data_IF_473154035423
#
_entry.id   IF_473154035423
#
_cell.length_a   1.000
_cell.length_b   1.000
_cell.length_c   1.000
_cell.angle_alpha   90.00
_cell.angle_beta   90.00
_cell.angle_gamma   90.00
#
_symmetry.space_group_name_H-M   'P 1'
#
loop_
_entity.id
_entity.type
_entity.pdbx_description
1 polymer ?
#
# COMPACT_ATOMS: atom_id res chain seq x y z
N UNK A 1 -1.08 18.27 -18.00
CA UNK A 1 -1.39 17.28 -18.31
C UNK A 1 -1.30 15.75 -17.23
N UNK A 2 -1.96 15.59 -16.09
CA UNK A 2 -1.74 14.52 -15.58
C UNK A 2 -1.93 13.25 -15.99
N UNK A 3 -0.22 12.58 -16.46
CA UNK A 3 -0.02 11.70 -17.15
C UNK A 3 -0.57 10.28 -16.93
N UNK A 4 -0.84 9.61 -17.85
CA UNK A 4 -1.42 7.95 -17.62
C UNK A 4 -0.55 7.56 -17.00
N UNK A 5 -0.03 7.63 -15.65
CA UNK A 5 1.15 7.21 -14.74
C UNK A 5 0.59 5.92 -13.91
N UNK A 6 1.07 4.63 -13.48
CA UNK A 6 0.63 3.96 -12.84
C UNK A 6 1.68 4.44 -11.62
N UNK A 7 0.35 5.10 -10.68
CA UNK A 7 0.62 5.55 -9.13
C UNK A 7 1.48 4.11 -8.48
N UNK A 8 1.88 3.17 -8.42
CA UNK A 8 2.43 2.18 -7.86
C UNK A 8 3.70 2.21 -8.15
N UNK A 9 4.33 1.82 -9.71
CA UNK A 9 5.99 2.20 -10.06
C UNK A 9 6.26 3.50 -10.35
N UNK A 10 5.49 4.68 -10.66
CA UNK A 10 5.85 5.54 -10.51
C UNK A 10 6.00 5.49 -12.00
N UNK A 11 5.65 4.72 -13.18
CA UNK A 11 5.87 5.00 -14.46
C UNK A 11 6.96 4.07 -15.05
N UNK A 12 7.58 3.27 -13.96
CA UNK A 12 8.64 2.76 -14.02
C UNK A 12 8.33 1.27 -14.43
N UNK A 13 7.47 0.62 -14.45
CA UNK A 13 7.15 -0.24 -15.51
C UNK A 13 7.51 -1.88 -14.49
N UNK A 14 8.31 -1.90 -13.52
CA UNK A 14 8.62 -2.43 -12.46
C UNK A 14 8.96 -1.81 -11.19
N UNK A 15 9.18 -2.75 -10.07
CA UNK A 15 8.66 -2.43 -8.34
C UNK A 15 9.84 -3.64 -8.11
N UNK A 16 11.28 -3.63 -7.62
CA UNK A 16 12.35 -4.16 -6.93
C UNK A 16 12.76 -4.75 -7.65
N UNK A 17 13.15 -4.51 -9.10
CA UNK A 17 13.74 -5.90 -9.91
C UNK A 17 12.69 -6.45 -10.80
N UNK A 18 11.28 -6.27 -10.41
CA UNK A 18 10.25 -7.15 -10.91
C UNK A 18 9.09 -6.51 -11.36
N UNK A 19 8.84 -7.21 -12.80
CA UNK A 19 7.69 -6.25 -13.38
C UNK A 19 6.40 -5.70 -12.46
N UNK A 20 6.04 -4.58 -13.10
CA UNK A 20 4.70 -4.15 -11.90
C UNK A 20 3.74 -4.68 -12.18
N UNK A 21 3.20 -5.36 -11.26
CA UNK A 21 2.28 -6.68 -11.14
C UNK A 21 0.94 -5.86 -11.22
N UNK A 22 0.97 -4.32 -10.93
CA UNK A 22 -0.15 -3.65 -10.80
C UNK A 22 -0.40 -2.90 -12.00
N UNK A 23 0.69 -2.79 -12.88
CA UNK A 23 -0.05 -2.15 -14.21
C UNK A 23 0.78 -3.09 -15.82
N UNK A 24 0.68 -4.08 -15.11
CA UNK A 24 1.80 -5.44 -15.72
C UNK A 24 2.72 -5.02 -16.64
N UNK A 25 3.53 -4.48 -16.13
CA UNK A 25 5.17 -3.85 -16.91
C UNK A 25 5.15 -2.83 -17.62
N UNK A 26 3.75 -1.83 -17.74
CA UNK A 26 3.48 -1.05 -18.85
C UNK A 26 4.35 0.42 -18.44
N UNK A 27 3.88 0.59 -16.60
CA UNK A 27 4.40 2.13 -16.53
C UNK A 27 3.16 2.82 -16.53
N UNK A 28 1.96 2.19 -17.01
CA UNK A 28 0.74 3.38 -17.15
C UNK A 28 -0.24 3.04 -16.33
N UNK A 29 -1.01 4.17 -16.08
CA UNK A 29 -2.23 3.69 -15.18
C UNK A 29 -3.54 2.87 -16.23
N UNK A 30 -3.31 1.91 -16.25
CA UNK A 30 -4.09 0.99 -17.14
C UNK A 30 -5.50 0.46 -16.38
N UNK A 31 -6.35 -0.32 -17.47
CA UNK A 31 -7.04 -1.18 -16.50
C UNK A 31 -7.22 -2.10 -15.39
N UNK A 32 -5.81 -2.96 -15.82
CA UNK A 32 -4.90 -3.75 -14.28
C UNK A 32 -5.07 -2.63 -13.79
N UNK A 33 -4.44 -1.64 -13.55
CA UNK A 33 -3.94 -0.62 -11.93
C UNK A 33 -5.01 -0.18 -11.39
N UNK A 34 -6.06 0.22 -12.37
CA UNK A 34 -7.82 0.62 -11.76
C UNK A 34 -8.23 -0.82 -11.07
N UNK A 35 -8.22 -2.19 -12.00
CA UNK A 35 -8.90 -3.10 -10.81
C UNK A 35 -8.45 -3.50 -9.81
N UNK A 36 -6.93 -3.35 -9.92
CA UNK A 36 -5.98 -3.03 -8.49
C UNK A 36 -7.25 -2.48 -7.00
N UNK A 37 -7.13 -1.27 -7.25
CA UNK A 37 -7.21 -0.09 -6.80
C UNK A 37 -8.51 -0.45 -6.52
N UNK A 38 -9.93 -0.98 -7.58
CA UNK A 38 -10.80 -0.83 -6.70
C UNK A 38 -11.27 -2.17 -6.13
N UNK A 39 -10.45 -3.18 -5.93
CA UNK A 39 -10.85 -4.73 -5.79
C UNK A 39 -9.69 -5.22 -4.34
N UNK A 40 -8.54 -4.13 -4.32
CA UNK A 40 -7.76 -4.09 -3.64
C UNK A 40 -8.11 -4.69 -2.07
N UNK A 41 -7.85 -5.80 -1.36
CA UNK A 41 -8.05 -6.03 0.31
C UNK A 41 -7.46 -5.04 1.01
N UNK A 42 -8.43 -4.05 1.72
CA UNK A 42 -8.40 -3.21 2.39
C UNK A 42 -7.37 -3.43 3.56
N UNK A 43 -6.10 -3.12 4.01
CA UNK A 43 -5.40 -2.73 4.87
C UNK A 43 -5.76 -1.55 5.99
N UNK A 44 -6.17 -0.92 5.46
CA UNK A 44 -6.41 0.47 6.57
C UNK A 44 -7.13 0.17 7.89
N UNK A 45 -7.61 -0.99 7.96
CA UNK A 45 -8.31 -1.15 9.69
C UNK A 45 -6.93 -1.36 10.69
N UNK A 46 -5.61 -2.39 9.83
CA UNK A 46 -5.12 -2.66 10.77
C UNK A 46 -3.88 -1.43 11.01
N UNK A 47 -3.91 -0.14 10.07
CA UNK A 47 -3.37 1.14 10.14
C UNK A 47 -3.81 2.42 10.89
N UNK A 48 -3.61 3.15 10.58
CA UNK A 48 -3.89 4.55 11.15
C UNK A 48 -5.02 5.49 10.88
N UNK A 49 -5.67 4.06 9.62
CA UNK A 49 -7.09 4.80 8.85
C UNK A 49 -6.74 5.92 8.42
N UNK A 50 -5.87 7.03 8.42
CA UNK A 50 -5.37 8.31 7.60
C UNK A 50 -5.27 8.08 6.30
N UNK A 51 -4.16 7.54 6.14
CA UNK A 51 -3.73 7.15 4.57
C UNK A 51 -3.45 5.55 4.42
N UNK A 52 -4.08 5.84 3.06
CA UNK A 52 -4.20 4.12 2.44
C UNK A 52 -2.68 3.59 1.83
N UNK A 53 -2.27 2.62 2.59
CA UNK A 53 -1.33 1.77 1.96
C UNK A 53 -0.73 1.42 0.54
N UNK A 54 -2.11 1.73 0.15
CA UNK A 54 -1.78 1.18 -1.50
C UNK A 54 -1.67 2.32 -2.44
N UNK A 55 -2.95 3.15 -2.19
CA UNK A 55 -2.67 4.39 -2.96
C UNK A 55 -2.14 5.85 -2.38
N UNK A 56 -1.42 5.51 -1.21
CA UNK A 56 -1.27 6.93 -0.48
C UNK A 56 -2.02 8.18 -0.45
N UNK A 57 -3.26 8.14 -0.63
CA UNK A 57 -4.43 8.89 -0.42
C UNK A 57 -4.81 9.11 0.78
N UNK A 58 -5.88 10.52 1.35
CA UNK A 58 -6.51 9.73 2.17
C UNK A 58 -7.34 8.46 1.93
N UNK A 59 -7.70 8.18 3.67
CA UNK A 59 -8.82 6.50 3.12
C UNK A 59 -9.68 7.03 2.98
N UNK A 60 -10.51 6.35 2.57
CA UNK A 60 -11.73 6.31 1.43
C UNK A 60 -12.33 5.38 1.94
N UNK A 61 -12.41 4.84 3.31
CA UNK A 61 -13.30 4.06 3.90
C UNK A 61 -14.08 4.85 5.09
N UNK A 62 -15.07 4.82 5.35
CA UNK A 62 -16.16 5.48 6.49
C UNK A 62 -15.45 5.33 7.96
N UNK A 63 -15.04 6.19 8.60
CA UNK A 63 -13.68 6.11 10.03
C UNK A 63 -15.18 6.50 11.10
N UNK A 64 -16.26 7.04 10.67
CA UNK A 64 -17.49 7.55 11.44
C UNK A 64 -17.68 6.87 12.73
N UNK A 65 -17.71 5.75 13.09
CA UNK A 65 -17.64 4.49 13.66
C UNK A 65 -16.37 4.16 14.37
N UNK A 66 -15.30 4.92 14.48
CA UNK A 66 -14.27 4.58 15.62
C UNK A 66 -14.81 4.70 16.81
N UNK A 67 -14.24 4.16 18.18
CA UNK A 67 -13.94 4.13 19.06
C UNK A 67 -12.37 4.74 18.97
N UNK A 68 -11.70 5.60 19.90
CA UNK A 68 -10.44 6.02 19.90
C UNK A 68 -9.86 5.14 20.00
N UNK A 69 -8.89 3.90 19.23
CA UNK A 69 -8.22 3.55 19.81
C UNK A 69 -7.06 4.04 20.10
N UNK A 70 -6.69 4.32 21.91
CA UNK A 70 -5.29 4.76 22.31
C UNK A 70 -4.16 3.95 21.77
N UNK A 71 -3.79 4.11 20.92
CA UNK A 71 -2.16 3.32 20.98
C UNK A 71 -1.02 3.51 22.43
N UNK A 72 -1.47 2.60 23.26
CA UNK A 72 -0.23 2.58 24.07
C UNK A 72 1.20 2.90 23.69
N UNK A 73 2.03 3.57 23.90
CA UNK A 73 3.30 3.49 23.92
C UNK A 73 4.04 2.14 23.80
N UNK A 74 3.66 1.31 24.76
CA UNK A 74 3.72 0.19 25.13
C UNK A 74 4.19 -1.20 24.02
N UNK A 75 3.38 -0.80 22.98
CA UNK A 75 3.91 -2.00 22.38
C UNK A 75 4.52 -1.57 20.99
N UNK A 76 5.48 -1.00 20.42
CA UNK A 76 6.56 -0.87 19.43
C UNK A 76 6.77 -2.29 18.98
N UNK A 77 6.23 -3.46 18.78
CA UNK A 77 6.22 -4.42 17.84
C UNK A 77 7.63 -4.53 17.04
N UNK A 78 8.54 -4.29 16.92
CA UNK A 78 9.73 -4.51 16.12
C UNK A 78 9.94 -5.82 15.62
N UNK A 79 9.02 -6.69 14.92
CA UNK A 79 9.49 -8.04 14.86
C UNK A 79 10.89 -7.73 13.11
N UNK A 80 11.87 -7.05 14.33
CA UNK A 80 12.94 -7.58 12.86
C UNK A 80 13.23 -9.26 12.74
N UNK A 81 13.16 -9.87 12.02
CA UNK A 81 13.89 -11.01 11.15
C UNK A 81 15.00 -11.20 11.63
N UNK A 82 14.90 -11.91 13.09
CA UNK A 82 16.78 -11.92 13.63
C UNK A 82 16.51 -13.24 12.51
N UNK A 83 17.92 -12.68 11.33
CA UNK A 83 18.56 -13.78 10.62
C UNK A 83 19.90 -14.48 11.68
N UNK A 84 19.71 -15.51 12.27
CA UNK A 84 21.08 -16.01 12.67
C UNK A 84 21.86 -16.60 11.56
N UNK A 85 22.64 -15.95 11.01
CA UNK A 85 23.61 -16.87 10.11
C UNK A 85 24.90 -17.39 11.38
N UNK A 86 24.14 -19.00 11.67
CA UNK A 86 25.57 -19.78 12.19
C UNK A 86 26.60 -19.91 11.22
N UNK A 87 27.80 -19.41 11.45
CA UNK A 87 28.71 -20.10 10.98
C UNK A 87 29.87 -20.78 11.87
#
# INVERSE_FOLDING_TARGET
MTEDICDFCKGLGSISSHDCVYCNGTGEWNQAAQAYVKNHICQCIVLDRKFCPVCNKACHHDTSLNPKQKIDPGYGGSSIPEITVIS
#
